data_IF_738882400065
#
_entry.id   IF_738882400065
#
_cell.length_a   1.000
_cell.length_b   1.000
_cell.length_c   1.000
_cell.angle_alpha   90.00
_cell.angle_beta   90.00
_cell.angle_gamma   90.00
#
_symmetry.space_group_name_H-M   'P 1'
#
loop_
_entity.id
_entity.type
_entity.pdbx_description
1 polymer ?
#
# COMPACT_ATOMS: atom_id res chain seq x y z
N UNK A 1 6.27 -14.23 -4.24
CA UNK A 1 7.36 -13.30 -4.36
C UNK A 1 6.91 -12.46 -2.86
N UNK A 2 7.82 -11.54 -2.58
CA UNK A 2 7.88 -10.55 -1.80
C UNK A 2 8.24 -9.47 -2.42
N UNK A 3 7.49 -7.74 -2.57
CA UNK A 3 7.74 -6.86 -3.33
C UNK A 3 7.48 -6.26 -2.15
N UNK A 4 8.28 -5.21 -2.07
CA UNK A 4 8.25 -3.94 -1.16
C UNK A 4 8.08 -2.57 -1.76
N UNK A 5 7.15 -1.74 -1.89
CA UNK A 5 7.36 -0.29 -2.18
C UNK A 5 7.48 0.75 -1.31
N UNK A 6 7.78 1.52 -1.65
CA UNK A 6 8.23 3.31 -0.85
C UNK A 6 6.68 3.19 -1.14
N UNK A 7 5.51 3.26 0.30
CA UNK A 7 4.57 3.83 0.36
C UNK A 7 4.44 5.04 1.18
N UNK A 8 5.26 5.95 0.93
CA UNK A 8 5.17 7.11 1.42
C UNK A 8 4.07 8.10 0.92
N UNK A 9 3.95 8.18 -0.61
CA UNK A 9 2.71 8.67 -1.06
C UNK A 9 1.72 8.13 -0.99
N UNK A 10 1.63 6.29 -1.30
CA UNK A 10 0.45 5.87 -0.52
C UNK A 10 -0.23 6.21 0.64
N UNK A 11 0.22 6.68 1.67
CA UNK A 11 0.55 6.45 2.81
C UNK A 11 -0.05 8.28 3.45
N UNK A 12 0.66 8.99 2.97
CA UNK A 12 0.55 10.40 3.14
C UNK A 12 0.22 11.77 2.38
N UNK A 13 0.23 11.08 1.40
CA UNK A 13 -0.79 11.69 0.11
C UNK A 13 -2.15 11.79 -0.22
N UNK A 14 -3.29 12.67 -0.36
CA UNK A 14 -4.15 12.43 -0.46
C UNK A 14 -5.01 12.58 -1.73
N UNK A 15 -4.57 13.24 -2.49
CA UNK A 15 -4.34 13.78 -3.93
C UNK A 15 -3.58 12.60 -5.19
N UNK A 16 -3.69 13.23 -6.32
CA UNK A 16 -3.51 12.55 -7.37
C UNK A 16 -2.26 11.28 -7.54
N UNK A 17 -1.00 11.60 -6.74
CA UNK A 17 -0.24 10.62 -6.85
C UNK A 17 -0.24 9.43 -5.57
N UNK A 18 -0.77 10.10 -5.05
CA UNK A 18 -1.34 9.02 -3.42
C UNK A 18 -2.44 8.26 -3.87
N UNK A 19 -3.23 8.77 -4.66
CA UNK A 19 -4.47 8.03 -5.48
C UNK A 19 -3.86 6.83 -6.72
N UNK A 20 -2.59 7.13 -7.34
CA UNK A 20 -2.31 6.20 -8.29
C UNK A 20 -1.10 5.14 -7.51
N UNK A 21 -0.40 5.88 -6.53
CA UNK A 21 0.00 4.56 -5.89
C UNK A 21 -0.63 3.55 -4.99
N UNK A 22 -1.81 4.28 -4.73
CA UNK A 22 -2.71 2.66 -4.21
C UNK A 22 -3.71 2.14 -5.51
N UNK A 23 -3.96 2.55 -6.19
CA UNK A 23 -4.45 2.13 -7.29
C UNK A 23 -3.70 1.12 -7.62
N UNK A 24 -2.52 1.13 -8.00
CA UNK A 24 -1.45 0.00 -8.29
C UNK A 24 -1.06 -0.69 -7.36
N UNK A 25 -0.96 -0.42 -6.38
CA UNK A 25 -0.88 -1.44 -4.96
C UNK A 25 -1.94 -2.19 -4.96
N UNK A 26 -3.28 -1.67 -5.42
CA UNK A 26 -4.45 -2.72 -4.72
C UNK A 26 -4.86 -3.22 -6.45
N UNK A 27 -4.22 -3.27 -7.32
CA UNK A 27 -4.18 -3.82 -8.87
C UNK A 27 -3.56 -4.94 -8.87
N UNK A 28 -2.06 -4.68 -8.38
CA UNK A 28 -0.79 -5.88 -7.80
C UNK A 28 -1.68 -7.00 -6.83
N UNK A 29 -2.04 -6.17 -5.98
CA UNK A 29 -2.48 -7.25 -4.84
C UNK A 29 -3.53 -8.47 -5.44
N UNK A 30 -4.43 -7.70 -6.04
CA UNK A 30 -5.29 -8.26 -6.78
C UNK A 30 -4.85 -8.91 -7.44
N UNK A 31 -4.17 -8.66 -8.75
CA UNK A 31 -3.73 -9.85 -9.98
C UNK A 31 -2.50 -11.08 -9.53
N UNK A 32 -1.93 -11.04 -8.25
CA UNK A 32 -1.15 -11.98 -7.95
C UNK A 32 -1.24 -11.92 -6.53
N UNK A 33 -2.20 -12.77 -6.48
CA UNK A 33 -2.89 -13.35 -5.12
C UNK A 33 -1.30 -14.34 -4.39
N UNK A 34 -0.76 -14.89 -4.76
CA UNK A 34 0.40 -15.85 -4.44
C UNK A 34 0.98 -14.43 -4.13
N UNK A 35 1.16 -13.92 -4.23
CA UNK A 35 2.62 -12.99 -3.90
C UNK A 35 2.39 -11.76 -2.29
N UNK A 36 3.42 -11.23 -1.73
CA UNK A 36 3.43 -10.49 -0.76
C UNK A 36 3.45 -9.14 -1.20
N UNK A 37 3.05 -8.22 -0.61
CA UNK A 37 3.11 -6.73 -1.06
C UNK A 37 3.43 -5.81 0.67
N UNK A 38 4.35 -5.24 0.48
CA UNK A 38 4.53 -4.20 1.64
C UNK A 38 4.81 -2.87 0.99
N UNK A 39 3.75 -2.00 1.91
CA UNK A 39 3.85 -0.50 2.24
C UNK A 39 5.16 -0.14 3.35
N UNK A 40 5.94 0.40 2.47
CA UNK A 40 7.38 1.09 3.80
C UNK A 40 6.42 2.51 3.70
N UNK A 41 6.28 2.87 5.40
CA UNK A 41 6.23 4.42 5.27
C UNK A 41 6.90 4.92 6.36
N UNK A 42 7.18 6.27 6.23
CA UNK A 42 8.09 6.20 7.38
C UNK A 42 7.51 7.29 8.76
N UNK A 43 5.84 7.10 8.35
CA UNK A 43 4.59 7.27 9.98
C UNK A 43 3.54 6.73 9.16
N UNK A 44 3.42 5.40 9.10
CA UNK A 44 2.76 4.24 8.91
C UNK A 44 0.70 5.20 9.78
N UNK A 45 -0.02 5.02 9.01
CA UNK A 45 -1.33 5.62 9.09
C UNK A 45 -2.11 5.01 7.75
N UNK A 46 -3.55 4.25 8.90
CA UNK A 46 -4.74 4.05 8.02
C UNK A 46 -5.94 5.57 7.49
N UNK A 47 -5.80 5.37 6.43
CA UNK A 47 -6.91 6.39 6.12
C UNK A 47 -7.95 5.93 5.75
N UNK A 48 -8.80 6.64 5.80
CA UNK A 48 -10.72 6.09 4.56
C UNK A 48 -9.90 5.80 3.19
N UNK A 49 -8.60 6.20 2.72
CA UNK A 49 -8.07 6.30 0.86
C UNK A 49 -7.73 4.94 0.85
N UNK A 50 -6.55 5.04 1.97
CA UNK A 50 -5.69 3.91 1.74
C UNK A 50 -6.35 2.14 2.95
N UNK A 51 -7.67 2.17 3.22
CA UNK A 51 -8.20 0.80 3.46
C UNK A 51 -8.41 0.18 2.70
N UNK A 52 -9.03 0.29 1.46
CA UNK A 52 -9.31 -0.54 0.70
C UNK A 52 -8.31 -1.34 0.31
N UNK A 53 -6.90 -0.97 -0.31
CA UNK A 53 -5.71 -0.94 -0.20
C UNK A 53 -5.13 -2.24 0.97
N UNK A 54 -5.27 -1.93 2.13
CA UNK A 54 -4.86 -2.86 3.30
C UNK A 54 -5.73 -3.95 3.95
N UNK A 55 -7.02 -3.71 3.21
CA UNK A 55 -7.87 -5.09 3.30
C UNK A 55 -7.80 -6.30 1.96
N UNK A 56 -6.84 -6.11 1.26
CA UNK A 56 -6.26 -7.20 0.36
C UNK A 56 -5.25 -8.19 1.53
N UNK A 57 -5.80 -9.32 1.40
CA UNK A 57 -4.95 -10.65 2.30
C UNK A 57 -3.50 -10.69 2.85
N UNK A 58 -3.08 -10.23 1.41
CA UNK A 58 -1.94 -10.24 0.86
C UNK A 58 -1.39 -8.81 0.58
N UNK A 59 -1.69 -7.86 1.46
CA UNK A 59 -1.22 -6.42 1.84
C UNK A 59 -0.61 -5.82 3.13
N UNK A 60 0.39 -5.84 3.48
CA UNK A 60 0.95 -4.85 5.07
C UNK A 60 1.24 -3.79 4.64
N UNK A 61 1.04 -2.97 6.10
CA UNK A 61 1.89 -1.95 6.27
C UNK A 61 2.85 -1.83 7.14
N UNK A 62 4.01 -1.13 7.00
CA UNK A 62 5.08 -1.33 7.74
C UNK A 62 5.69 0.04 8.19
N UNK A 63 6.12 0.55 9.09
CA UNK A 63 6.80 1.74 9.63
C UNK A 63 7.91 1.51 10.37
N UNK A 64 9.13 2.38 10.01
CA UNK A 64 10.71 1.94 10.82
C UNK A 64 10.06 1.50 12.60
N UNK A 65 10.51 0.74 12.72
CA UNK A 65 10.65 0.54 14.32
C UNK A 65 11.35 1.64 15.01
#
# INVERSE_FOLDING_TARGET
MHIGYDGKRAVQNNTGLGNYSRLLAAVMARRFGGDRFTLYAPRPRTTPRLAPVLEAANVELRGPE
#
